data_IF_065038523227
#
_entry.id   IF_065038523227
#
_cell.length_a   1.000
_cell.length_b   1.000
_cell.length_c   1.000
_cell.angle_alpha   90.00
_cell.angle_beta   90.00
_cell.angle_gamma   90.00
#
_symmetry.space_group_name_H-M   'P 1'
#
loop_
_entity.id
_entity.type
_entity.pdbx_description
1 polymer ?
#
# COMPACT_ATOMS: atom_id res chain seq x y z
N UNK A 1 -11.71 8.34 22.44
CA UNK A 1 -11.29 8.79 21.01
C UNK A 1 -12.25 7.98 20.49
N UNK A 2 -12.74 8.61 19.33
CA UNK A 2 -13.96 7.77 18.41
C UNK A 2 -13.16 7.98 17.16
N UNK A 3 -12.22 5.98 16.84
CA UNK A 3 -11.78 6.23 15.53
C UNK A 3 -13.07 6.01 14.99
N UNK A 4 -12.88 6.24 13.63
CA UNK A 4 -14.47 6.39 12.59
C UNK A 4 -13.43 5.75 11.49
N UNK A 5 -12.54 6.40 11.05
CA UNK A 5 -11.73 6.19 9.96
C UNK A 5 -9.77 6.03 9.76
N UNK A 6 -9.55 5.08 9.12
CA UNK A 6 -8.22 4.45 9.13
C UNK A 6 -7.55 4.61 8.00
N UNK A 7 -6.05 5.54 8.27
CA UNK A 7 -5.32 5.97 6.98
C UNK A 7 -3.93 5.48 7.25
N UNK A 8 -4.04 4.32 6.96
CA UNK A 8 -2.46 3.53 6.31
C UNK A 8 -1.96 4.29 5.67
N UNK A 9 -1.31 5.45 5.93
CA UNK A 9 -0.01 6.00 4.65
C UNK A 9 1.27 5.74 4.86
N UNK A 10 1.64 5.34 6.16
CA UNK A 10 3.21 5.17 6.78
C UNK A 10 3.96 4.22 5.66
N UNK A 11 4.98 4.95 5.36
CA UNK A 11 5.57 3.88 4.59
C UNK A 11 7.11 4.79 4.14
N UNK A 12 7.65 3.60 3.94
CA UNK A 12 9.67 4.61 3.88
C UNK A 12 9.74 3.59 2.48
N UNK A 13 11.32 4.33 2.48
CA UNK A 13 12.21 3.62 1.29
C UNK A 13 13.79 3.39 1.94
N UNK A 14 14.24 2.43 1.97
CA UNK A 14 15.82 2.49 2.39
C UNK A 14 16.48 2.29 1.51
N UNK A 15 17.68 2.40 1.19
CA UNK A 15 18.64 2.06 0.52
C UNK A 15 19.61 1.01 1.15
N UNK A 16 19.87 0.37 2.52
CA UNK A 16 20.46 -0.38 2.91
C UNK A 16 19.36 -1.61 3.37
N UNK A 17 20.15 -2.44 3.46
CA UNK A 17 18.68 -3.68 4.28
C UNK A 17 19.87 -3.62 5.93
N UNK A 18 18.38 -3.33 6.73
CA UNK A 18 18.13 -3.13 8.18
C UNK A 18 16.87 -3.94 8.40
N UNK A 19 17.46 -4.84 9.27
CA UNK A 19 16.60 -5.27 10.16
C UNK A 19 15.65 -4.37 11.24
N UNK A 20 14.52 -4.68 11.87
CA UNK A 20 14.16 -3.63 13.04
C UNK A 20 14.34 -4.99 14.42
N UNK A 21 14.02 -4.37 15.72
CA UNK A 21 14.49 -5.16 16.74
C UNK A 21 14.04 -6.53 17.12
N UNK A 22 12.80 -6.56 16.12
CA UNK A 22 11.58 -8.07 15.78
C UNK A 22 12.16 -8.93 15.17
N UNK A 23 13.81 -8.40 14.14
CA UNK A 23 14.52 -8.84 13.15
C UNK A 23 13.70 -9.22 11.80
N UNK A 24 12.94 -7.85 11.60
CA UNK A 24 12.13 -7.72 10.23
C UNK A 24 12.75 -7.04 9.00
N UNK A 25 12.82 -7.02 7.94
CA UNK A 25 13.48 -5.88 7.18
C UNK A 25 12.37 -5.13 7.37
N UNK A 26 13.24 -3.73 7.68
CA UNK A 26 12.68 -2.03 8.11
C UNK A 26 11.75 -1.47 6.80
N UNK A 27 11.65 -1.98 5.16
CA UNK A 27 10.72 -1.96 4.28
C UNK A 27 9.31 -2.80 4.36
N UNK A 28 9.64 -3.98 5.00
CA UNK A 28 8.43 -5.00 5.33
C UNK A 28 7.68 -4.36 6.17
N UNK A 29 8.56 -4.28 7.53
CA UNK A 29 7.76 -4.28 8.70
C UNK A 29 7.11 -2.80 8.87
N UNK A 30 7.21 -1.63 8.34
CA UNK A 30 6.81 -0.20 8.30
C UNK A 30 5.57 -0.51 7.07
N UNK A 31 6.13 -0.87 5.51
CA UNK A 31 5.14 -0.51 4.63
C UNK A 31 4.06 -1.92 4.79
N UNK A 32 4.34 -2.86 5.56
CA UNK A 32 3.59 -4.19 4.98
C UNK A 32 2.49 -4.67 7.01
N UNK A 33 3.58 -5.26 7.38
CA UNK A 33 3.37 -5.58 8.62
C UNK A 33 2.56 -4.53 10.19
N UNK A 34 3.25 -3.33 9.51
CA UNK A 34 2.32 -2.70 10.28
C UNK A 34 1.43 -1.80 10.05
N UNK A 35 1.04 -2.36 8.78
CA UNK A 35 0.01 -1.33 8.09
C UNK A 35 -1.27 -2.81 8.48
N UNK A 36 -0.77 -3.62 8.35
CA UNK A 36 -1.63 -5.22 8.71
C UNK A 36 -1.90 -5.36 10.15
N UNK A 37 -0.78 -5.01 10.91
CA UNK A 37 -1.14 -5.21 12.47
C UNK A 37 -2.45 -3.83 13.12
N UNK A 38 -1.68 -2.67 12.55
CA UNK A 38 -2.55 -2.00 13.10
C UNK A 38 -4.35 -1.79 12.75
N UNK A 39 -4.62 -2.27 11.40
CA UNK A 39 -5.49 -2.62 10.86
C UNK A 39 -6.64 -3.78 11.03
N UNK A 40 -5.99 -4.65 11.71
CA UNK A 40 -6.35 -5.81 12.35
C UNK A 40 -7.24 -5.53 14.04
N UNK A 41 -5.76 -4.94 14.56
CA UNK A 41 -6.04 -4.41 16.00
C UNK A 41 -6.98 -3.29 16.44
N UNK A 42 -7.75 -2.47 14.96
CA UNK A 42 -8.49 -1.38 15.30
C UNK A 42 -9.79 -2.07 14.62
N UNK A 43 -9.86 -2.81 14.46
CA UNK A 43 -11.24 -3.74 13.82
C UNK A 43 -12.63 -3.80 14.48
N UNK A 44 -12.52 -3.75 16.04
CA UNK A 44 -13.66 -3.65 16.66
C UNK A 44 -13.91 -2.09 16.99
N UNK A 45 -12.66 -1.20 17.09
CA UNK A 45 -13.32 0.04 17.01
C UNK A 45 -14.22 0.74 15.81
N UNK A 46 -13.47 0.10 14.75
CA UNK A 46 -14.22 0.24 13.51
C UNK A 46 -15.15 -0.10 13.29
N UNK A 47 -15.62 -1.47 13.52
CA UNK A 47 -16.56 -2.05 13.34
C UNK A 47 -18.25 -1.09 13.89
N UNK A 48 -17.82 -0.89 15.54
CA UNK A 48 -18.93 -0.07 16.18
C UNK A 48 -19.50 0.86 15.57
N UNK A 49 -18.73 1.36 14.26
CA UNK A 49 -18.89 2.69 13.60
C UNK A 49 -19.31 2.82 12.44
N UNK A 50 -19.50 1.67 11.36
CA UNK A 50 -19.08 1.45 10.04
C UNK A 50 -17.65 2.35 9.56
N UNK A 51 -16.94 1.83 9.86
CA UNK A 51 -15.77 2.89 9.90
C UNK A 51 -15.07 2.48 8.33
N UNK A 52 -13.67 3.10 7.93
CA UNK A 52 -13.51 2.62 6.42
C UNK A 52 -11.95 2.43 6.88
N UNK A 53 -11.44 1.88 5.98
CA UNK A 53 -9.72 1.79 5.86
C UNK A 53 -9.69 1.90 4.73
N UNK A 54 -8.39 2.87 4.53
CA UNK A 54 -7.94 2.78 3.41
C UNK A 54 -6.21 3.11 3.10
N UNK A 55 -5.86 2.17 2.68
CA UNK A 55 -4.92 1.49 2.18
C UNK A 55 -4.09 2.32 1.29
N UNK A 56 -2.62 3.28 1.66
CA UNK A 56 -2.10 4.20 0.93
C UNK A 56 -1.11 2.83 0.36
N UNK A 57 -1.15 2.94 -1.20
CA UNK A 57 -0.30 2.54 -2.38
C UNK A 57 0.96 3.23 -3.17
N UNK A 58 1.64 2.48 -3.51
CA UNK A 58 2.05 3.34 -4.75
C UNK A 58 2.33 2.52 -6.15
N UNK A 59 1.92 3.61 -7.27
CA UNK A 59 2.16 3.46 -8.32
C UNK A 59 3.61 2.14 -8.28
N UNK A 60 4.15 2.24 -8.07
CA UNK A 60 5.32 0.73 -8.01
C UNK A 60 4.94 -0.47 -8.13
N UNK A 61 3.93 -0.88 -7.23
CA UNK A 61 3.03 -1.71 -6.88
C UNK A 61 3.22 -2.70 -8.52
N UNK A 62 2.96 -1.81 -9.99
CA UNK A 62 2.95 -2.04 -11.26
C UNK A 62 4.44 -2.90 -11.81
N UNK A 63 5.29 -2.21 -10.84
CA UNK A 63 6.80 -2.85 -11.30
C UNK A 63 7.09 -3.87 -10.75
N UNK A 64 6.40 -4.80 -10.02
CA UNK A 64 7.03 -5.71 -9.23
C UNK A 64 6.19 -7.13 -10.00
N UNK A 65 7.11 -7.61 -10.46
CA UNK A 65 6.86 -8.78 -11.53
C UNK A 65 6.74 -9.93 -10.97
N UNK A 66 7.00 -10.04 -9.82
CA UNK A 66 7.13 -11.71 -8.94
C UNK A 66 6.21 -11.51 -7.97
N UNK A 67 5.85 -12.91 -7.41
CA UNK A 67 5.51 -13.10 -5.69
C UNK A 67 6.25 -14.11 -5.28
N UNK A 68 6.96 -13.90 -4.59
CA UNK A 68 8.31 -14.77 -3.57
C UNK A 68 8.23 -14.46 -2.38
N UNK A 69 7.21 -14.86 -1.20
CA UNK A 69 7.40 -15.27 -0.23
C UNK A 69 8.20 -15.45 0.66
N UNK A 70 9.03 -16.99 -0.07
CA UNK A 70 10.37 -17.56 0.95
C UNK A 70 11.61 -16.43 0.88
N UNK A 71 10.70 -15.34 -0.15
CA UNK A 71 12.51 -14.28 0.24
C UNK A 71 11.94 -13.53 0.74
N UNK A 72 11.02 -13.12 1.51
CA UNK A 72 10.98 -12.04 2.41
C UNK A 72 11.57 -11.18 2.88
N UNK A 73 12.53 -12.12 3.58
CA UNK A 73 13.68 -11.87 4.98
C UNK A 73 15.19 -11.84 4.21
N UNK A 74 15.16 -12.47 2.72
CA UNK A 74 16.41 -12.92 2.12
C UNK A 74 17.01 -11.28 2.29
N UNK A 75 18.49 -11.40 2.28
CA UNK A 75 19.17 -10.36 2.53
C UNK A 75 19.58 -10.22 0.84
N UNK A 76 20.06 -11.53 0.05
CA UNK A 76 20.23 -12.08 -1.14
C UNK A 76 19.94 -11.51 -2.12
N UNK A 77 18.41 -11.13 -2.09
CA UNK A 77 17.66 -10.84 -2.73
C UNK A 77 17.27 -9.64 -2.85
N UNK A 78 17.87 -8.76 -2.00
CA UNK A 78 17.49 -7.48 -1.68
C UNK A 78 17.67 -6.38 -2.68
N UNK A 79 17.13 -5.79 -2.98
CA UNK A 79 17.45 -4.24 -3.88
C UNK A 79 16.13 -2.77 -3.49
N UNK A 80 16.43 -2.01 -2.78
CA UNK A 80 15.34 -0.60 -2.47
C UNK A 80 14.60 -0.75 -3.13
N UNK A 81 14.63 -0.54 -4.68
CA UNK A 81 13.24 -0.55 -5.38
C UNK A 81 12.32 -1.92 -5.67
N UNK A 82 13.30 -2.44 -5.55
CA UNK A 82 12.46 -3.69 -6.06
C UNK A 82 11.65 -4.42 -4.71
N UNK A 83 12.15 -4.00 -3.61
CA UNK A 83 11.81 -4.47 -1.98
C UNK A 83 10.00 -3.16 -1.88
N UNK A 84 10.56 -1.82 -2.13
CA UNK A 84 9.85 -1.01 -2.19
C UNK A 84 8.72 -1.36 -3.09
N UNK A 85 8.76 -1.73 -4.51
CA UNK A 85 7.70 -1.97 -5.60
C UNK A 85 6.93 -3.22 -4.55
N UNK A 86 7.90 -4.38 -4.00
CA UNK A 86 7.16 -5.49 -3.62
C UNK A 86 6.27 -5.46 -2.17
N UNK A 87 6.76 -4.14 -1.71
CA UNK A 87 6.09 -3.96 -0.22
C UNK A 87 4.24 -3.33 -0.63
N UNK A 88 4.57 -1.96 -1.76
CA UNK A 88 3.39 -1.90 -2.43
C UNK A 88 2.77 -2.95 -2.52
N UNK A 89 3.08 -3.77 -3.65
CA UNK A 89 2.41 -4.96 -4.05
C UNK A 89 1.50 -5.66 -3.00
N UNK A 90 2.38 -5.77 -2.15
CA UNK A 90 1.49 -6.68 -0.66
C UNK A 90 0.30 -6.07 0.45
N UNK A 91 1.04 -4.55 0.09
CA UNK A 91 -0.72 -4.05 -0.11
C UNK A 91 -1.72 -3.87 -0.31
N UNK A 92 -1.39 -3.91 -1.74
CA UNK A 92 -2.49 -4.01 -2.83
C UNK A 92 -3.49 -5.20 -2.26
N UNK A 93 -2.36 -6.07 -2.12
CA UNK A 93 -3.37 -7.74 -2.01
C UNK A 93 -3.97 -7.72 -0.63
N UNK A 94 -3.32 -6.86 0.19
CA UNK A 94 -3.80 -7.05 1.94
C UNK A 94 -5.12 -6.32 1.89
N UNK A 95 -5.36 -5.45 0.83
CA UNK A 95 -6.44 -4.04 1.11
C UNK A 95 -7.33 -5.05 0.14
N UNK A 96 -7.80 -5.77 -0.84
CA UNK A 96 -8.37 -6.36 -1.76
C UNK A 96 -8.62 -7.45 -0.73
N UNK A 97 -7.70 -8.09 -0.20
CA UNK A 97 -8.22 -9.61 0.75
C UNK A 97 -8.85 -9.11 2.10
N UNK A 98 -8.27 -7.69 2.85
CA UNK A 98 -9.20 -7.49 3.88
C UNK A 98 -10.81 -7.10 3.68
N UNK A 99 -10.76 -6.57 2.45
CA UNK A 99 -12.19 -6.45 1.96
C UNK A 99 -13.37 -7.69 1.39
N UNK A 100 -12.21 -8.44 0.99
CA UNK A 100 -13.13 -9.77 0.79
C UNK A 100 -13.56 -10.47 2.33
N UNK A 101 -12.87 -10.26 3.27
CA UNK A 101 -13.31 -10.69 4.90
C UNK A 101 -13.96 -10.24 5.36
N UNK A 102 -14.03 -8.79 5.29
CA UNK A 102 -15.08 -7.54 5.76
C UNK A 102 -16.34 -7.70 5.12
N UNK A 103 -16.57 -8.44 3.95
CA UNK A 103 -17.72 -8.03 3.01
C UNK A 103 -18.99 -8.34 4.54
N UNK A 104 -18.93 -8.69 5.02
CA UNK A 104 -20.35 -9.11 6.19
C UNK A 104 -20.19 -8.20 6.97
N UNK A 105 -19.01 -7.28 7.38
CA UNK A 105 -19.24 -6.49 8.37
C UNK A 105 -19.42 -4.86 7.58
N UNK A 106 -19.41 -3.46 8.61
CA UNK A 106 -19.99 -2.46 8.36
C UNK A 106 -19.00 -2.20 8.12
N UNK A 107 -17.42 -2.18 7.51
CA UNK A 107 -16.36 -1.47 7.58
C UNK A 107 -15.69 -1.50 5.60
N UNK A 108 -15.72 -0.66 5.26
CA UNK A 108 -15.31 -0.40 3.66
C UNK A 108 -13.74 -0.40 3.84
N UNK A 109 -13.66 -0.85 2.87
CA UNK A 109 -11.74 -0.93 2.25
C UNK A 109 -11.87 0.19 1.06
N UNK A 110 -10.37 0.81 1.54
CA UNK A 110 -10.17 1.44 -0.26
C UNK A 110 -8.93 1.08 0.30
N UNK A 111 -7.99 1.10 -1.09
CA UNK A 111 -6.84 1.46 -1.72
C UNK A 111 -6.61 2.76 -2.43
N UNK A 112 -5.33 3.62 -2.61
CA UNK A 112 -5.37 4.83 -3.64
C UNK A 112 -3.89 4.64 -3.42
N UNK A 113 -3.49 5.37 -4.31
CA UNK A 113 -2.05 6.08 -4.30
C UNK A 113 -2.25 7.09 -4.82
N UNK A 114 -1.37 8.30 -4.55
CA UNK A 114 -1.41 9.69 -4.93
C UNK A 114 -0.70 9.92 -6.09
N UNK A 115 -0.23 8.86 -7.07
CA UNK A 115 0.48 9.18 -8.24
C UNK A 115 2.28 9.49 -7.93
N UNK A 116 2.49 10.34 -8.97
CA UNK A 116 4.06 10.95 -8.42
C UNK A 116 3.87 12.47 -7.91
N UNK A 117 4.53 12.49 -6.61
CA UNK A 117 4.39 13.79 -5.35
C UNK A 117 5.36 14.54 -5.21
N UNK A 118 5.48 15.84 -5.26
CA UNK A 118 6.61 16.71 -4.94
C UNK A 118 6.96 16.55 -3.43
N UNK A 119 7.61 16.15 -2.55
CA UNK A 119 7.63 15.78 -1.27
C UNK A 119 8.96 15.85 -1.01
N UNK A 120 9.21 17.08 0.01
CA UNK A 120 10.55 16.98 0.94
C UNK A 120 11.13 16.09 1.00
N UNK A 121 10.48 14.62 1.00
CA UNK A 121 11.11 13.03 1.34
C UNK A 121 11.53 12.40 -0.24
N UNK A 122 10.83 12.61 -1.03
CA UNK A 122 10.30 12.21 -2.39
C UNK A 122 11.81 12.75 -3.34
N UNK A 123 12.77 13.22 -3.06
CA UNK A 123 14.08 13.12 -3.52
C UNK A 123 14.65 12.01 -3.85
N UNK A 124 14.72 11.61 -5.27
CA UNK A 124 15.13 10.51 -6.01
C UNK A 124 16.68 10.47 -5.43
N UNK A 125 16.97 9.38 -4.75
CA UNK A 125 18.25 8.90 -3.83
C UNK A 125 19.08 8.34 -4.97
N UNK A 126 19.94 9.10 -5.57
CA UNK A 126 20.78 7.93 -6.54
C UNK A 126 19.96 7.80 -7.99
N UNK A 127 19.36 8.51 -8.54
CA UNK A 127 18.82 8.83 -10.10
C UNK A 127 19.62 9.73 -10.70
N UNK A 128 20.25 8.96 -11.38
CA UNK A 128 20.74 9.72 -12.59
C UNK A 128 19.95 11.00 -13.06
N UNK A 129 20.93 12.09 -14.04
CA UNK A 129 20.42 13.26 -13.83
C UNK A 129 19.61 13.09 -15.00
N UNK A 130 19.06 12.13 -15.80
CA UNK A 130 18.05 12.22 -16.75
C UNK A 130 16.79 11.45 -16.15
N UNK A 131 16.67 10.78 -14.70
CA UNK A 131 15.52 10.57 -14.31
C UNK A 131 15.00 11.63 -13.31
N UNK A 132 15.68 12.22 -13.00
CA UNK A 132 15.50 13.30 -11.78
C UNK A 132 14.66 14.48 -12.89
N UNK A 133 15.39 14.80 -14.39
CA UNK A 133 14.30 15.47 -15.21
C UNK A 133 12.81 15.07 -15.59
N UNK A 134 12.84 13.72 -15.86
CA UNK A 134 11.18 13.08 -15.90
C UNK A 134 10.48 13.61 -14.46
N UNK A 135 11.22 12.70 -13.51
CA UNK A 135 10.28 12.93 -12.15
C UNK A 135 10.00 14.45 -11.80
N UNK A 136 10.70 15.34 -12.09
CA UNK A 136 10.38 17.03 -12.02
C UNK A 136 9.35 17.41 -12.74
N UNK A 137 9.20 16.60 -14.16
CA UNK A 137 8.34 17.25 -14.87
C UNK A 137 6.81 16.62 -14.78
N UNK A 138 6.96 15.23 -14.02
CA UNK A 138 5.09 14.62 -14.40
C UNK A 138 5.23 14.43 -12.90
N UNK A 139 6.02 15.10 -11.88
CA UNK A 139 5.31 15.17 -10.57
C UNK A 139 4.71 16.16 -10.37
N UNK A 140 3.34 16.21 -9.52
CA UNK A 140 2.37 17.02 -8.58
C UNK A 140 2.63 17.46 -7.96
N UNK A 141 2.01 18.58 -7.44
CA UNK A 141 2.39 19.20 -5.60
C UNK A 141 1.49 18.06 -5.22
N UNK A 142 1.92 18.45 -3.67
CA UNK A 142 1.14 17.62 -2.77
C UNK A 142 -0.70 17.81 -2.85
N UNK A 143 -0.65 18.79 -2.77
CA UNK A 143 -2.24 19.09 -2.87
C UNK A 143 -3.04 18.03 -4.02
N UNK A 144 -2.72 17.97 -5.29
CA UNK A 144 -3.16 17.51 -6.57
C UNK A 144 -3.07 15.45 -6.33
N UNK A 145 -1.67 15.15 -5.71
CA UNK A 145 -1.05 13.82 -4.97
C UNK A 145 -2.20 13.83 -3.92
N UNK A 146 -2.85 14.05 -3.23
CA UNK A 146 -3.84 13.50 -1.93
C UNK A 146 -5.57 13.35 -2.44
N UNK A 147 -5.36 14.18 -3.62
CA UNK A 147 -6.91 13.90 -3.96
C UNK A 147 -7.68 12.49 -4.49
N UNK A 148 -6.83 11.61 -4.72
CA UNK A 148 -6.83 9.90 -4.76
C UNK A 148 -7.33 9.59 -3.53
N UNK A 149 -6.81 10.30 -2.65
CA UNK A 149 -6.78 9.36 -1.05
C UNK A 149 -8.45 10.11 -0.74
N UNK A 150 -8.25 11.58 -0.65
CA UNK A 150 -9.90 12.40 -0.26
C UNK A 150 -10.87 11.28 -1.40
N UNK A 151 -10.99 11.10 -2.52
CA UNK A 151 -11.60 10.85 -2.81
C UNK A 151 -12.14 9.22 -2.47
N UNK A 152 -11.00 8.39 -1.87
CA UNK A 152 -11.39 7.15 -1.20
C UNK A 152 -11.73 7.07 -0.49
N UNK A 153 -11.73 8.39 0.45
CA UNK A 153 -12.48 8.62 1.94
C UNK A 153 -13.70 9.37 1.57
N UNK A 154 -14.37 9.76 1.50
CA UNK A 154 -15.04 10.27 0.68
C UNK A 154 -16.28 9.31 -0.05
N UNK A 155 -15.71 8.82 -0.64
CA UNK A 155 -16.67 7.87 -2.01
C UNK A 155 -18.02 6.78 -1.12
N UNK A 156 -19.16 7.51 -1.37
CA UNK A 156 -20.07 6.41 -0.77
C UNK A 156 -20.29 4.81 -0.94
N UNK A 157 -19.65 4.82 -2.28
CA UNK A 157 -19.35 3.54 -3.12
C UNK A 157 -17.81 2.60 -3.26
N UNK A 158 -17.54 2.96 -1.92
CA UNK A 158 -15.48 2.70 -2.17
C UNK A 158 -15.92 0.99 -1.76
N UNK A 159 -15.01 0.86 -2.54
CA UNK A 159 -14.13 -0.66 -2.64
C UNK A 159 -12.20 -0.45 -2.72
N UNK A 160 -12.43 -1.71 -2.63
CA UNK A 160 -10.73 -2.16 -2.79
C UNK A 160 -10.38 -2.67 -4.18
N UNK A 161 -11.27 -3.66 -4.62
CA UNK A 161 -11.26 -3.56 -6.11
C UNK A 161 -10.61 -3.01 -7.24
N UNK A 162 -10.59 -1.98 -7.10
CA UNK A 162 -9.94 -0.67 -7.76
C UNK A 162 -8.93 -0.05 -6.96
N UNK A 163 -7.94 0.53 -7.63
CA UNK A 163 -7.63 1.54 -6.84
C UNK A 163 -7.63 2.98 -7.24
N UNK A 164 -7.86 3.58 -6.41
CA UNK A 164 -8.22 5.38 -6.67
C UNK A 164 -6.88 5.92 -6.91
N UNK A 165 -6.63 6.64 -7.82
CA UNK A 165 -5.73 6.62 -8.77
C UNK A 165 -5.49 8.22 -9.62
N UNK A 166 -4.74 8.93 -9.90
CA UNK A 166 -4.97 9.79 -10.65
C UNK A 166 -4.73 9.46 -12.24
N UNK A 167 -5.75 10.06 -12.95
CA UNK A 167 -6.48 9.82 -13.91
C UNK A 167 -5.74 9.13 -15.00
N UNK A 168 -4.34 10.09 -15.50
CA UNK A 168 -3.11 9.62 -16.60
C UNK A 168 -2.51 8.96 -15.95
N UNK A 169 -2.51 7.59 -16.81
CA UNK A 169 -1.31 6.63 -16.00
C UNK A 169 -1.17 6.48 -14.46
N UNK A 170 -2.06 6.77 -14.01
CA UNK A 170 -1.72 6.47 -12.58
C UNK A 170 -0.76 7.65 -11.59
N UNK A 171 -0.30 8.70 -12.54
CA UNK A 171 0.80 9.74 -12.59
C UNK A 171 -0.03 10.90 -11.82
N UNK A 172 -0.59 11.35 -12.89
CA UNK A 172 -1.51 13.11 -12.40
C UNK A 172 -2.45 13.49 -12.87
N UNK A 173 -3.50 14.36 -12.67
CA UNK A 173 -4.81 14.63 -13.16
C UNK A 173 -5.66 14.11 -11.92
N UNK A 174 -7.04 14.58 -12.20
CA UNK A 174 -8.04 14.19 -11.59
C UNK A 174 -8.31 12.51 -10.90
N UNK A 175 -8.92 12.43 -9.58
CA UNK A 175 -8.90 11.35 -9.29
C UNK A 175 -9.68 10.10 -10.53
N UNK A 176 -9.07 9.12 -10.18
CA UNK A 176 -10.34 7.88 -11.06
C UNK A 176 -10.04 6.67 -10.16
N UNK A 177 -10.53 5.55 -10.95
CA UNK A 177 -10.56 4.11 -10.48
C UNK A 177 -9.41 3.16 -11.47
N UNK A 178 -8.23 2.50 -11.00
CA UNK A 178 -7.64 1.96 -11.91
C UNK A 178 -7.48 -0.05 -11.98
N UNK A 179 -6.85 -0.54 -12.61
CA UNK A 179 -7.12 -1.89 -12.08
C UNK A 179 -5.54 -1.84 -11.33
N UNK A 180 -5.57 -2.72 -10.61
CA UNK A 180 -4.18 -2.91 -9.60
C UNK A 180 -2.93 -3.74 -10.75
N UNK A 181 -2.20 -4.28 -10.50
CA UNK A 181 -1.22 -5.49 -11.08
C UNK A 181 -1.58 -6.23 -10.67
N UNK A 182 -1.88 -7.37 -11.95
CA UNK A 182 -2.31 -8.60 -12.46
C UNK A 182 -2.47 -9.74 -11.23
N UNK A 183 -1.03 -9.85 -10.37
CA UNK A 183 -0.82 -10.85 -9.32
C UNK A 183 -1.81 -10.51 -7.72
N UNK A 184 -2.30 -8.88 -8.15
CA UNK A 184 -3.28 -8.00 -6.77
C UNK A 184 -4.40 -9.43 -6.75
N UNK A 185 -5.04 -9.65 -8.37
CA UNK A 185 -5.97 -10.68 -8.95
C UNK A 185 -6.15 -11.83 -8.29
N UNK A 186 -4.95 -12.31 -8.18
CA UNK A 186 -4.65 -13.89 -8.26
C UNK A 186 -5.31 -14.43 -6.38
N UNK A 187 -6.63 -15.03 -6.69
CA UNK A 187 -6.92 -15.19 -4.76
C UNK A 187 -5.94 -16.26 -4.44
N UNK A 188 -5.24 -17.50 -4.84
CA UNK A 188 -4.27 -18.25 -4.18
C UNK A 188 -3.31 -17.52 -3.48
N UNK A 189 -2.80 -16.31 -3.93
CA UNK A 189 -1.76 -15.49 -3.80
C UNK A 189 -1.74 -14.89 -2.67
N UNK A 190 -3.05 -14.36 -2.79
CA UNK A 190 -3.19 -12.90 -1.55
C UNK A 190 -3.81 -14.47 -0.67
N UNK A 191 -4.44 -15.66 -0.62
CA UNK A 191 -4.39 -16.79 0.40
C UNK A 191 -3.24 -16.62 0.90
N UNK A 192 -2.32 -17.54 0.54
CA UNK A 192 -0.98 -17.43 0.60
C UNK A 192 -0.31 -16.28 1.34
N UNK A 193 -0.36 -15.12 0.99
CA UNK A 193 0.27 -14.22 1.92
C UNK A 193 -0.79 -13.93 3.18
N UNK A 194 -2.40 -13.52 3.43
CA UNK A 194 -2.70 -13.90 4.33
C UNK A 194 -2.56 -14.65 5.32
N UNK A 195 -2.53 -15.76 5.19
CA UNK A 195 -2.32 -17.42 5.87
C UNK A 195 -0.30 -16.95 6.28
N UNK A 196 0.50 -16.92 5.72
CA UNK A 196 1.74 -16.16 6.07
C UNK A 196 1.86 -14.98 6.96
N UNK A 197 1.34 -13.91 6.56
CA UNK A 197 1.42 -12.70 7.68
C UNK A 197 0.74 -13.34 8.98
N UNK A 198 -0.34 -14.40 8.80
CA UNK A 198 -1.06 -14.40 9.96
C UNK A 198 -0.73 -15.20 11.12
N UNK A 199 0.12 -15.88 10.61
CA UNK A 199 1.23 -16.99 11.16
C UNK A 199 2.55 -16.23 12.34
N UNK A 200 3.04 -15.41 11.28
CA UNK A 200 4.22 -14.75 11.25
C UNK A 200 3.99 -13.46 12.60
N UNK A 201 2.84 -12.91 12.50
CA UNK A 201 2.35 -11.91 13.30
C UNK A 201 1.75 -12.33 14.42
N UNK A 202 1.50 -13.45 14.32
CA UNK A 202 -0.10 -14.14 15.65
C UNK A 202 -1.19 -13.10 15.58
N UNK A 203 -1.36 -13.43 14.66
CA UNK A 203 -2.55 -12.19 14.51
C UNK A 203 -3.67 -12.30 13.26
N UNK A 204 -4.88 -12.77 13.56
CA UNK A 204 -6.20 -13.17 12.06
C UNK A 204 -7.45 -12.74 12.57
N UNK A 205 -8.14 -12.91 11.82
CA UNK A 205 -9.97 -12.21 12.17
C UNK A 205 -10.48 -13.16 11.20
#
# INVERSE_FOLDING_TARGET
MCIRDRYNNAGLIYRDYELTEEGYESMLSVNYFGAYRLALMLLENLHRRSGRIVQVTSLSMYLARTFKLDRLHSIESFSPSNRYNFTNLLRSMFALELENKLKKTSISVAAAHPGVTKSRKSRPYGVKKIKKSFYTYFSTNIKTGIAPIVTAIEDENVTAELVYAPKILGVYGRPSLMKYNKLVYNQELRDKLWSHTANELNLDI
#
